data_IF_339410771109
#
_entry.id   IF_339410771109
#
_cell.length_a   1.000
_cell.length_b   1.000
_cell.length_c   1.000
_cell.angle_alpha   90.00
_cell.angle_beta   90.00
_cell.angle_gamma   90.00
#
_symmetry.space_group_name_H-M   'P 1'
#
loop_
_entity.id
_entity.type
_entity.pdbx_description
1 polymer ?
#
# COMPACT_ATOMS: atom_id res chain seq x y z
N UNK A 1 16.74 -32.55 7.09
CA UNK A 1 16.01 -31.75 5.68
C UNK A 1 15.58 -32.65 5.06
N UNK A 2 15.14 -32.25 4.21
CA UNK A 2 13.90 -33.02 3.29
C UNK A 2 14.61 -34.40 2.93
N UNK A 3 13.59 -35.21 2.60
CA UNK A 3 14.06 -36.69 2.34
C UNK A 3 15.11 -37.68 3.29
N UNK A 4 15.47 -37.03 4.48
CA UNK A 4 15.99 -37.09 5.04
C UNK A 4 17.70 -37.45 4.99
N UNK A 5 17.86 -36.21 4.32
CA UNK A 5 19.20 -35.64 4.19
C UNK A 5 19.63 -34.77 5.71
N UNK A 6 20.86 -35.16 6.27
CA UNK A 6 21.25 -34.59 7.38
C UNK A 6 22.63 -33.69 7.10
N UNK A 7 22.98 -32.54 8.11
CA UNK A 7 23.62 -31.77 8.07
C UNK A 7 24.74 -32.29 7.51
N UNK A 8 25.22 -33.68 8.36
CA UNK A 8 26.81 -34.95 7.83
C UNK A 8 26.76 -35.56 6.52
N UNK A 9 24.86 -35.84 5.66
CA UNK A 9 24.78 -35.93 4.40
C UNK A 9 25.56 -35.00 3.54
N UNK A 10 25.12 -33.68 3.79
CA UNK A 10 25.74 -32.43 3.18
C UNK A 10 26.96 -32.16 3.33
N UNK A 11 27.54 -32.26 4.22
CA UNK A 11 29.13 -32.41 4.58
C UNK A 11 29.63 -33.52 3.60
N UNK A 12 29.24 -34.08 3.61
CA UNK A 12 29.75 -35.89 2.82
C UNK A 12 29.88 -35.78 1.50
N UNK A 13 28.74 -35.72 0.90
CA UNK A 13 28.24 -35.53 -0.74
C UNK A 13 28.12 -34.53 -1.35
N UNK A 14 28.05 -33.19 -1.00
CA UNK A 14 28.14 -31.88 -1.61
C UNK A 14 28.63 -31.95 -2.96
N UNK A 15 29.79 -31.94 -2.67
CA UNK A 15 31.43 -31.77 -3.26
C UNK A 15 31.22 -32.75 -4.66
N UNK A 16 31.09 -33.85 -4.40
CA UNK A 16 30.85 -35.13 -5.34
C UNK A 16 29.63 -34.83 -6.00
N UNK A 17 28.89 -34.93 -5.85
CA UNK A 17 27.17 -34.51 -6.46
C UNK A 17 27.11 -33.29 -7.03
N UNK A 18 28.19 -32.01 -6.92
CA UNK A 18 28.23 -30.82 -7.49
C UNK A 18 29.41 -31.44 -8.84
N UNK A 19 29.96 -32.10 -8.39
CA UNK A 19 31.14 -32.73 -9.43
C UNK A 19 30.78 -33.33 -10.48
N UNK A 20 29.93 -34.23 -10.00
CA UNK A 20 28.77 -34.95 -10.77
C UNK A 20 27.75 -34.98 -12.01
N UNK A 21 27.55 -33.24 -11.41
CA UNK A 21 26.21 -32.83 -11.85
C UNK A 21 27.00 -32.35 -13.53
N UNK A 22 25.64 -32.59 -14.13
CA UNK A 22 25.69 -32.00 -15.59
C UNK A 22 25.58 -30.49 -15.70
N UNK A 23 25.05 -30.07 -14.21
CA UNK A 23 24.51 -28.57 -14.35
C UNK A 23 25.96 -27.59 -13.56
N UNK A 24 26.76 -28.43 -13.40
CA UNK A 24 28.44 -27.91 -13.40
C UNK A 24 29.35 -27.43 -14.76
N UNK A 25 28.93 -28.15 -15.61
CA UNK A 25 29.54 -27.49 -16.97
C UNK A 25 28.72 -26.72 -17.70
N UNK A 26 27.38 -27.07 -17.90
CA UNK A 26 26.49 -25.69 -18.32
C UNK A 26 26.51 -24.46 -18.01
N UNK A 27 27.72 -24.06 -16.66
CA UNK A 27 27.72 -23.05 -15.95
C UNK A 27 28.97 -22.14 -16.47
N UNK A 28 30.42 -23.11 -16.87
CA UNK A 28 31.06 -22.52 -17.53
C UNK A 28 31.49 -22.72 -19.14
N UNK A 29 31.20 -22.11 -19.51
CA UNK A 29 31.02 -21.56 -21.48
C UNK A 29 31.01 -23.11 -22.38
N UNK A 30 29.99 -23.15 -22.87
CA UNK A 30 29.96 -22.93 -23.96
C UNK A 30 28.62 -23.23 -24.92
N UNK A 31 28.18 -23.32 -26.37
CA UNK A 31 27.87 -22.22 -26.41
C UNK A 31 26.49 -22.59 -27.51
N UNK A 32 25.75 -21.59 -28.04
CA UNK A 32 24.13 -22.16 -28.94
C UNK A 32 24.06 -23.04 -29.63
N UNK A 33 23.66 -24.11 -28.83
CA UNK A 33 22.98 -25.52 -29.82
C UNK A 33 21.84 -25.06 -30.05
N UNK A 34 21.70 -25.17 -31.56
CA UNK A 34 20.93 -25.05 -32.26
C UNK A 34 20.54 -27.00 -32.12
N UNK A 35 18.83 -26.58 -32.49
CA UNK A 35 18.90 -28.52 -31.71
C UNK A 35 18.91 -29.61 -32.92
N UNK A 36 20.03 -30.44 -32.65
CA UNK A 36 20.22 -31.86 -33.28
C UNK A 36 20.08 -32.47 -32.47
N UNK A 37 19.47 -33.50 -32.11
CA UNK A 37 19.32 -34.14 -31.04
C UNK A 37 19.96 -35.91 -31.27
N UNK A 38 20.06 -36.14 -32.65
CA UNK A 38 21.00 -37.31 -32.51
C UNK A 38 22.38 -37.44 -32.54
N UNK A 39 23.12 -35.95 -32.74
CA UNK A 39 24.36 -35.56 -32.79
C UNK A 39 24.76 -35.00 -31.16
N UNK A 40 24.19 -35.19 -30.41
CA UNK A 40 23.70 -35.17 -28.98
C UNK A 40 23.98 -36.42 -28.17
N UNK A 41 23.46 -37.48 -28.70
CA UNK A 41 23.36 -38.95 -27.81
C UNK A 41 24.61 -39.50 -28.12
N UNK A 42 25.65 -38.97 -29.37
CA UNK A 42 26.57 -39.66 -29.25
C UNK A 42 27.98 -39.17 -28.90
N UNK A 43 27.69 -37.80 -28.01
CA UNK A 43 28.99 -37.31 -27.33
C UNK A 43 28.70 -37.03 -25.98
N UNK A 44 27.90 -38.18 -25.39
CA UNK A 44 27.34 -37.91 -24.04
C UNK A 44 27.72 -38.25 -22.64
N UNK A 45 29.09 -38.97 -22.62
CA UNK A 45 30.13 -39.47 -22.10
C UNK A 45 31.13 -38.78 -21.43
N UNK A 46 31.09 -37.23 -21.91
CA UNK A 46 31.92 -36.07 -20.73
C UNK A 46 31.02 -35.10 -20.53
N UNK A 47 29.53 -35.39 -20.63
CA UNK A 47 28.84 -34.29 -20.56
C UNK A 47 28.05 -33.98 -18.62
N UNK A 48 28.88 -35.30 -18.04
CA UNK A 48 28.18 -35.54 -16.58
C UNK A 48 27.20 -35.73 -16.34
N UNK A 49 26.38 -35.89 -15.47
CA UNK A 49 25.16 -36.57 -14.95
C UNK A 49 24.22 -36.28 -14.45
N UNK A 50 22.95 -36.78 -14.87
CA UNK A 50 21.64 -36.34 -14.10
C UNK A 50 21.46 -36.61 -12.62
N UNK A 51 20.40 -36.03 -12.08
CA UNK A 51 20.39 -36.94 -10.45
C UNK A 51 19.69 -38.09 -10.54
N UNK A 52 19.24 -38.95 -11.15
CA UNK A 52 18.88 -39.65 -11.19
C UNK A 52 19.89 -41.01 -11.19
N UNK A 53 20.90 -40.76 -12.47
CA UNK A 53 22.17 -41.73 -12.56
C UNK A 53 23.57 -41.38 -11.46
N UNK A 54 23.45 -40.03 -10.98
CA UNK A 54 24.16 -39.66 -9.89
C UNK A 54 23.45 -40.90 -8.52
N UNK A 55 22.32 -40.70 -8.22
CA UNK A 55 22.01 -41.45 -7.29
C UNK A 55 22.03 -42.45 -7.42
N UNK A 56 21.88 -43.24 -8.19
CA UNK A 56 22.16 -44.67 -8.61
C UNK A 56 23.63 -44.86 -8.88
N UNK A 57 24.25 -44.55 -8.82
CA UNK A 57 25.98 -44.22 -8.76
C UNK A 57 26.38 -44.06 -7.32
N UNK A 58 26.25 -43.05 -6.84
CA UNK A 58 26.13 -42.65 -5.67
C UNK A 58 25.56 -43.38 -4.42
N UNK A 59 24.54 -44.21 -4.50
CA UNK A 59 23.42 -45.13 -3.62
C UNK A 59 23.14 -44.25 -2.49
N UNK A 60 22.38 -42.88 -3.66
CA UNK A 60 21.62 -41.82 -2.25
C UNK A 60 19.76 -41.91 -2.97
N UNK A 61 18.75 -41.82 -2.96
CA UNK A 61 17.71 -41.33 -3.41
C UNK A 61 17.90 -40.54 -4.40
N UNK A 62 16.94 -40.29 -5.73
CA UNK A 62 17.14 -39.20 -6.56
C UNK A 62 16.64 -38.21 -5.34
N UNK A 63 15.19 -37.83 -4.90
CA UNK A 63 15.38 -36.68 -4.46
C UNK A 63 16.62 -36.25 -3.07
N UNK A 64 16.96 -36.98 -2.67
CA UNK A 64 18.10 -36.33 -1.78
C UNK A 64 19.64 -35.88 -2.76
N UNK A 65 19.82 -36.53 -4.05
CA UNK A 65 20.71 -35.78 -4.42
C UNK A 65 21.05 -34.84 -5.13
N UNK A 66 19.27 -34.36 -5.96
CA UNK A 66 18.36 -33.12 -6.04
C UNK A 66 18.17 -32.18 -5.04
N UNK A 67 18.17 -32.45 -3.52
CA UNK A 67 18.03 -31.30 -2.82
C UNK A 67 19.83 -30.57 -2.48
N UNK A 68 20.90 -32.15 -2.25
CA UNK A 68 22.03 -31.75 -2.05
C UNK A 68 23.12 -30.58 -2.90
N UNK A 69 22.58 -30.77 -4.31
CA UNK A 69 22.90 -30.28 -5.47
C UNK A 69 22.19 -29.11 -5.12
N UNK A 70 21.22 -28.71 -5.55
CA UNK A 70 20.57 -27.42 -5.53
C UNK A 70 21.47 -26.33 -4.22
N UNK A 71 20.96 -27.21 -2.96
CA UNK A 71 21.55 -26.18 -1.99
C UNK A 71 23.44 -25.91 -2.01
N UNK A 72 23.70 -26.83 -2.45
CA UNK A 72 25.41 -26.89 -2.74
C UNK A 72 25.37 -25.71 -4.13
N UNK A 73 24.71 -25.89 -5.29
CA UNK A 73 24.93 -24.55 -6.17
C UNK A 73 24.71 -22.95 -5.75
N UNK A 74 23.37 -23.42 -4.75
CA UNK A 74 23.01 -21.88 -4.53
C UNK A 74 24.29 -21.33 -3.28
N UNK A 75 25.08 -22.07 -2.93
CA UNK A 75 26.28 -21.30 -2.02
C UNK A 75 27.66 -21.64 -3.20
N UNK A 76 27.81 -21.69 -3.92
CA UNK A 76 28.35 -21.66 -4.65
C UNK A 76 28.64 -20.83 -5.69
N UNK A 77 27.67 -20.39 -6.34
CA UNK A 77 27.15 -19.42 -7.34
C UNK A 77 26.54 -17.85 -6.27
N UNK A 78 27.33 -16.89 -6.54
CA UNK A 78 27.15 -15.89 -5.73
C UNK A 78 26.36 -14.89 -6.75
N UNK A 79 25.62 -14.02 -5.70
CA UNK A 79 24.22 -12.86 -5.75
C UNK A 79 23.89 -11.95 -6.93
N UNK A 80 24.79 -11.95 -7.94
CA UNK A 80 24.69 -10.88 -8.80
C UNK A 80 24.35 -11.44 -10.27
N UNK A 81 24.03 -13.14 -10.35
CA UNK A 81 23.32 -13.38 -11.55
C UNK A 81 22.08 -13.29 -11.51
N UNK A 82 21.37 -13.70 -10.16
CA UNK A 82 20.14 -13.23 -9.31
C UNK A 82 19.42 -12.00 -10.43
N UNK A 83 20.17 -10.81 -10.35
CA UNK A 83 19.46 -9.54 -10.72
C UNK A 83 19.50 -9.06 -12.13
N UNK A 84 20.00 -10.05 -13.42
CA UNK A 84 19.89 -10.27 -14.64
C UNK A 84 19.15 -11.10 -14.46
N UNK A 85 19.10 -12.19 -14.05
CA UNK A 85 17.75 -12.97 -14.42
C UNK A 85 16.75 -12.37 -14.14
N UNK A 86 15.90 -12.05 -12.42
CA UNK A 86 15.00 -11.12 -12.41
C UNK A 86 14.43 -10.40 -13.43
N UNK A 87 15.02 -9.65 -13.94
CA UNK A 87 14.34 -8.61 -15.21
C UNK A 87 14.11 -9.45 -16.31
N UNK A 88 14.69 -10.62 -16.64
CA UNK A 88 14.36 -11.30 -17.50
C UNK A 88 12.77 -11.73 -18.33
N UNK A 89 12.12 -11.67 -16.72
CA UNK A 89 10.96 -12.11 -16.85
C UNK A 89 11.58 -13.88 -16.73
N UNK A 90 11.09 -14.57 -15.71
CA UNK A 90 10.82 -15.88 -15.31
C UNK A 90 10.66 -16.87 -16.61
N UNK A 91 12.14 -17.55 -16.81
CA UNK A 91 11.80 -18.57 -18.26
C UNK A 91 12.33 -18.09 -19.21
N UNK A 92 13.14 -17.24 -19.32
CA UNK A 92 13.81 -16.87 -20.77
C UNK A 92 15.13 -16.55 -20.68
N UNK A 93 15.72 -16.83 -21.74
CA UNK A 93 17.58 -17.28 -22.00
C UNK A 93 17.93 -15.48 -21.98
N UNK A 94 18.95 -15.25 -21.30
CA UNK A 94 19.68 -14.07 -21.91
C UNK A 94 20.26 -13.10 -22.90
N UNK A 95 19.21 -12.79 -23.96
CA UNK A 95 19.94 -12.51 -25.03
C UNK A 95 20.52 -10.80 -25.34
N UNK A 96 22.02 -10.56 -25.41
CA UNK A 96 22.39 -9.35 -24.96
C UNK A 96 22.13 -8.15 -26.18
N UNK A 97 21.61 -8.72 -27.32
CA UNK A 97 20.69 -8.34 -28.56
C UNK A 97 19.23 -7.95 -28.31
N UNK A 98 19.28 -8.22 -26.92
CA UNK A 98 17.70 -7.78 -26.64
C UNK A 98 17.17 -6.99 -24.67
N UNK A 99 18.91 -7.13 -24.24
CA UNK A 99 18.89 -6.52 -23.17
C UNK A 99 18.24 -4.92 -23.38
N UNK A 100 17.02 -4.44 -22.79
CA UNK A 100 16.94 -3.38 -22.68
C UNK A 100 17.32 -2.66 -21.34
N UNK A 101 18.28 -2.03 -20.61
CA UNK A 101 18.77 -1.73 -19.31
C UNK A 101 17.44 -1.42 -19.18
N UNK A 102 16.51 -1.62 -18.12
CA UNK A 102 15.22 -0.58 -17.57
C UNK A 102 15.81 0.62 -17.21
N UNK A 103 15.04 1.23 -17.59
CA UNK A 103 15.34 2.80 -17.55
C UNK A 103 15.70 3.25 -15.87
N UNK A 104 16.79 3.70 -15.52
CA UNK A 104 17.14 4.01 -14.49
C UNK A 104 16.77 2.92 -12.96
N UNK A 105 17.63 2.36 -12.48
CA UNK A 105 17.21 2.05 -11.12
C UNK A 105 16.42 3.11 -10.14
N UNK A 106 15.31 3.02 -9.52
CA UNK A 106 14.91 4.18 -8.91
C UNK A 106 15.46 4.15 -7.58
N UNK A 107 16.01 4.82 -7.23
CA UNK A 107 16.27 4.78 -5.67
C UNK A 107 15.75 5.60 -4.68
N UNK A 108 14.90 4.63 -3.77
CA UNK A 108 14.94 5.25 -2.47
C UNK A 108 15.79 5.82 -2.04
N UNK A 109 15.40 7.40 -1.43
CA UNK A 109 16.16 7.80 -0.05
C UNK A 109 15.65 7.20 0.45
N UNK A 110 16.53 7.57 1.78
CA UNK A 110 16.77 7.08 3.00
C UNK A 110 15.61 6.79 3.99
N UNK A 111 15.16 7.64 3.67
CA UNK A 111 13.41 8.11 4.80
C UNK A 111 12.29 7.24 4.02
N UNK A 112 12.40 7.32 2.44
CA UNK A 112 11.58 6.44 1.48
C UNK A 112 12.00 5.12 2.10
N UNK A 113 13.15 4.89 1.91
CA UNK A 113 13.61 3.32 2.72
C UNK A 113 12.89 3.04 4.19
N UNK A 114 13.31 4.04 4.91
CA UNK A 114 12.68 3.53 6.47
C UNK A 114 11.24 3.63 6.05
N UNK A 115 10.33 4.20 6.01
CA UNK A 115 8.71 4.10 5.68
C UNK A 115 8.39 2.42 5.37
N UNK A 116 8.81 2.20 3.95
CA UNK A 116 8.89 1.27 3.43
C UNK A 116 9.03 0.09 4.72
N UNK A 117 10.48 0.33 5.45
CA UNK A 117 10.26 -0.83 6.19
C UNK A 117 9.41 -1.07 7.70
N UNK A 118 8.34 -0.11 7.77
CA UNK A 118 7.49 0.07 8.40
C UNK A 118 6.16 -0.85 8.39
N UNK A 119 6.07 -0.98 6.83
CA UNK A 119 5.02 -2.01 6.61
C UNK A 119 5.59 -3.18 6.22
N UNK A 120 4.84 -4.17 7.23
CA UNK A 120 5.28 -5.37 7.33
C UNK A 120 4.04 -6.19 7.59
N UNK A 121 3.59 -7.06 6.06
CA UNK A 121 2.67 -8.00 6.44
C UNK A 121 3.55 -9.07 6.46
N UNK A 122 2.59 -10.14 7.02
CA UNK A 122 3.05 -11.25 7.20
C UNK A 122 2.62 -11.85 5.74
N UNK A 123 3.53 -13.09 5.46
CA UNK A 123 3.84 -13.58 4.06
C UNK A 123 2.32 -14.57 3.78
N UNK A 124 2.06 -15.14 5.05
CA UNK A 124 0.04 -15.58 4.94
C UNK A 124 -0.47 -15.19 4.84
N UNK A 125 -0.85 -13.52 4.86
CA UNK A 125 -1.33 -12.83 5.39
C UNK A 125 -1.70 -12.20 3.48
N UNK A 126 -0.65 -11.77 2.78
CA UNK A 126 -0.66 -11.47 1.46
C UNK A 126 -0.83 -12.66 0.67
N UNK A 127 -0.54 -13.69 0.60
CA UNK A 127 -1.04 -14.72 0.18
C UNK A 127 -2.64 -14.83 0.49
N UNK A 128 -3.32 -14.93 1.55
CA UNK A 128 -4.46 -15.08 1.15
C UNK A 128 -5.51 -13.86 1.07
N UNK A 129 -4.84 -12.83 1.26
CA UNK A 129 -5.42 -11.51 0.95
C UNK A 129 -5.15 -11.45 -0.81
N UNK A 130 -4.22 -11.93 -1.65
CA UNK A 130 -4.65 -12.52 -2.76
C UNK A 130 -5.31 -12.74 -3.61
N UNK A 131 -5.14 -14.16 -2.99
CA UNK A 131 -5.94 -15.15 -3.48
C UNK A 131 -7.18 -15.22 -3.37
N UNK A 132 -7.61 -14.87 -2.19
CA UNK A 132 -9.19 -13.95 -1.75
C UNK A 132 -10.03 -12.95 -2.86
N UNK A 133 -8.80 -12.29 -4.08
CA UNK A 133 -8.95 -11.01 -4.41
C UNK A 133 -9.01 -9.58 -3.85
N UNK A 134 -9.11 -9.68 -2.49
CA UNK A 134 -8.96 -8.66 -1.64
C UNK A 134 -7.65 -7.45 -1.91
N UNK A 135 -6.70 -7.91 -2.20
CA UNK A 135 -5.47 -7.28 -2.85
C UNK A 135 -5.40 -7.44 -4.64
N UNK A 136 -5.18 -6.71 -5.03
CA UNK A 136 -5.10 -6.47 -6.00
C UNK A 136 -3.85 -5.76 -7.00
N UNK A 137 -3.87 -5.72 -8.21
CA UNK A 137 -2.68 -5.07 -8.86
C UNK A 137 -3.05 -3.72 -8.98
N UNK A 138 -4.24 -3.50 -9.07
CA UNK A 138 -4.62 -1.98 -9.40
C UNK A 138 -4.10 -0.77 -8.72
N UNK A 139 -3.75 0.28 -9.40
CA UNK A 139 -3.26 1.70 -8.67
C UNK A 139 -4.15 2.89 -9.29
N UNK A 140 -4.46 3.86 -8.34
CA UNK A 140 -5.07 5.35 -8.53
C UNK A 140 -4.64 5.63 -10.26
N UNK A 141 -3.85 5.04 -10.71
CA UNK A 141 -3.67 5.61 -12.53
C UNK A 141 -4.70 4.85 -13.22
N UNK A 142 -4.78 3.65 -12.79
CA UNK A 142 -5.92 2.09 -13.46
C UNK A 142 -6.89 2.62 -12.73
N UNK A 143 -7.03 3.10 -11.71
CA UNK A 143 -8.69 3.35 -11.58
C UNK A 143 -9.21 5.01 -12.24
N UNK A 144 -8.50 5.99 -12.57
CA UNK A 144 -8.53 7.24 -13.16
C UNK A 144 -8.78 6.83 -14.45
N UNK A 145 -8.32 5.94 -15.25
CA UNK A 145 -8.55 5.16 -16.38
C UNK A 145 -9.77 4.07 -16.70
N UNK A 146 -10.36 4.08 -15.46
CA UNK A 146 -11.37 3.16 -15.88
C UNK A 146 -12.79 4.07 -16.18
N UNK A 147 -12.81 5.05 -15.95
CA UNK A 147 -13.92 6.22 -16.57
C UNK A 147 -13.53 6.53 -17.74
N UNK A 148 -14.58 6.52 -18.44
CA UNK A 148 -14.56 7.96 -19.85
C UNK A 148 -14.54 9.08 -19.61
N UNK A 149 -13.04 9.68 -20.84
CA UNK A 149 -13.12 11.20 -20.53
C UNK A 149 -13.94 12.04 -20.06
N UNK A 150 -14.97 11.74 -20.78
CA UNK A 150 -16.21 13.23 -20.50
C UNK A 150 -17.20 12.65 -19.25
N UNK A 151 -16.71 11.77 -18.68
CA UNK A 151 -17.73 11.86 -17.19
C UNK A 151 -17.20 12.57 -16.28
N UNK A 152 -18.41 13.04 -15.55
CA UNK A 152 -17.86 13.81 -14.80
C UNK A 152 -17.17 13.14 -13.64
N UNK A 153 -16.12 13.60 -12.94
CA UNK A 153 -15.34 12.95 -12.11
C UNK A 153 -15.37 13.76 -10.59
N UNK A 154 -15.86 15.31 -10.98
CA UNK A 154 -16.01 15.80 -9.37
C UNK A 154 -16.93 16.98 -9.78
N UNK A 155 -17.50 17.37 -8.63
CA UNK A 155 -18.37 18.68 -8.76
C UNK A 155 -18.86 19.52 -7.75
N UNK A 156 -18.27 20.70 -7.81
CA UNK A 156 -18.30 21.39 -6.73
C UNK A 156 -19.15 22.88 -7.34
N UNK A 157 -19.11 23.99 -6.49
CA UNK A 157 -19.57 25.37 -6.75
C UNK A 157 -19.30 25.82 -7.91
N UNK A 158 -17.87 25.90 -8.25
CA UNK A 158 -17.55 26.32 -9.18
C UNK A 158 -17.86 25.70 -10.78
N UNK A 159 -18.48 24.35 -10.67
CA UNK A 159 -19.01 23.60 -11.66
C UNK A 159 -18.11 22.04 -11.67
N UNK A 160 -18.44 21.55 -12.63
CA UNK A 160 -18.13 20.26 -13.18
C UNK A 160 -16.40 20.08 -13.68
N UNK A 161 -15.79 18.88 -12.77
CA UNK A 161 -14.16 18.56 -13.83
C UNK A 161 -14.51 16.93 -14.42
N UNK A 162 -14.49 16.86 -15.50
CA UNK A 162 -14.78 15.35 -16.10
C UNK A 162 -13.19 14.98 -15.91
N UNK A 163 -12.91 13.16 -15.81
CA UNK A 163 -11.98 12.28 -15.54
C UNK A 163 -10.64 12.70 -16.36
N UNK A 164 -11.27 13.20 -18.07
CA UNK A 164 -10.23 13.66 -19.29
C UNK A 164 -9.66 14.94 -18.36
N UNK A 165 -10.58 15.77 -17.81
CA UNK A 165 -9.53 17.50 -17.03
C UNK A 165 -8.92 16.79 -15.69
N UNK A 166 -9.05 16.07 -15.19
CA UNK A 166 -9.02 15.50 -13.83
C UNK A 166 -7.65 14.97 -14.12
N UNK A 167 -7.47 14.03 -15.18
CA UNK A 167 -6.23 13.33 -15.25
C UNK A 167 -5.32 14.01 -16.06
N UNK A 168 -5.54 15.26 -16.63
CA UNK A 168 -4.51 16.23 -17.27
C UNK A 168 -3.82 17.11 -16.51
N UNK A 169 -4.84 17.76 -15.22
CA UNK A 169 -4.57 18.43 -14.29
C UNK A 169 -3.55 17.76 -13.14
N UNK A 170 -3.80 16.47 -12.85
CA UNK A 170 -3.47 15.41 -12.10
C UNK A 170 -1.61 14.99 -12.68
N UNK A 171 -1.37 15.43 -14.03
CA UNK A 171 -0.25 15.22 -14.78
C UNK A 171 0.80 16.41 -14.69
N UNK A 172 0.14 17.72 -15.26
CA UNK A 172 0.16 18.94 -14.67
C UNK A 172 0.73 19.10 -13.28
N UNK A 173 0.27 18.45 -12.37
CA UNK A 173 0.61 18.96 -10.88
C UNK A 173 1.82 17.93 -10.54
N UNK A 174 1.62 16.57 -11.43
CA UNK A 174 2.75 15.45 -10.91
C UNK A 174 4.41 16.15 -11.39
N UNK A 175 4.13 16.86 -12.72
CA UNK A 175 5.41 17.73 -13.09
C UNK A 175 5.97 18.84 -12.10
N UNK A 176 4.79 19.44 -11.30
CA UNK A 176 5.24 20.01 -10.94
C UNK A 176 5.85 20.02 -9.79
N UNK A 177 5.28 18.72 -8.57
CA UNK A 177 5.95 17.88 -7.47
C UNK A 177 7.12 17.61 -8.25
N UNK A 178 7.13 17.00 -9.11
CA UNK A 178 8.57 16.63 -9.28
C UNK A 178 10.08 17.12 -9.78
N UNK A 179 9.12 18.74 -10.13
CA UNK A 179 10.68 19.77 -9.99
C UNK A 179 10.51 20.40 -8.39
N UNK A 180 9.98 20.30 -7.47
CA UNK A 180 10.28 20.13 -6.08
C UNK A 180 11.18 18.52 -5.76
N UNK A 181 11.77 17.68 -6.54
CA UNK A 181 12.59 17.04 -6.41
C UNK A 181 11.81 16.25 -5.15
N UNK A 182 10.57 16.05 -5.46
CA UNK A 182 9.73 14.73 -4.42
C UNK A 182 10.16 13.86 -5.38
N UNK A 183 10.39 12.04 -5.27
CA UNK A 183 11.14 11.10 -5.54
C UNK A 183 9.64 10.05 -5.08
N UNK A 184 9.55 8.84 -5.69
CA UNK A 184 9.08 7.92 -5.43
C UNK A 184 9.35 7.48 -3.65
N UNK A 185 8.41 7.15 -3.52
CA UNK A 185 8.55 6.82 -1.94
C UNK A 185 8.66 7.85 -0.88
N UNK A 186 8.15 9.12 -1.13
CA UNK A 186 8.81 10.64 -0.55
C UNK A 186 7.51 11.20 -0.30
N UNK A 187 7.28 11.69 1.23
CA UNK A 187 6.44 11.99 1.96
C UNK A 187 6.23 13.38 1.37
N UNK A 188 4.87 13.52 0.88
CA UNK A 188 4.58 15.34 0.81
C UNK A 188 3.56 15.32 2.04
N UNK A 189 3.74 16.15 3.27
CA UNK A 189 2.68 16.41 3.94
C UNK A 189 1.82 17.98 3.31
N UNK A 190 0.42 17.67 3.21
CA UNK A 190 -1.03 18.85 3.10
C UNK A 190 -1.64 19.02 4.43
N UNK A 191 -1.32 20.41 4.36
CA UNK A 191 -2.14 20.93 5.60
C UNK A 191 -3.19 22.35 4.80
N UNK A 192 -4.18 22.29 3.94
CA UNK A 192 -4.96 22.14 3.20
C UNK A 192 -5.88 22.62 4.08
N UNK A 193 -6.73 24.27 3.94
CA UNK A 193 -7.83 24.42 4.68
C UNK A 193 -9.27 23.89 4.16
N UNK A 194 -9.45 23.18 3.03
CA UNK A 194 -10.73 22.46 2.70
C UNK A 194 -10.08 21.58 2.00
N UNK A 195 -11.25 20.58 1.30
CA UNK A 195 -11.36 19.48 0.52
C UNK A 195 -12.07 19.90 -1.48
N UNK A 196 -10.93 20.37 -1.93
CA UNK A 196 -11.40 21.04 -3.00
C UNK A 196 -10.83 20.21 -3.83
N UNK A 197 -11.05 21.11 -5.43
CA UNK A 197 -10.08 20.10 -6.88
C UNK A 197 -8.89 20.26 -6.47
N UNK A 198 -8.32 21.66 -6.23
CA UNK A 198 -6.30 21.34 -6.09
C UNK A 198 -5.78 20.33 -5.12
N UNK A 199 -6.82 20.50 -3.45
CA UNK A 199 -6.24 19.09 -3.14
C UNK A 199 -6.40 17.76 -3.33
N UNK A 200 -7.40 17.53 -4.57
CA UNK A 200 -7.78 16.02 -5.22
C UNK A 200 -6.32 15.83 -6.50
N UNK A 201 -6.26 16.89 -7.22
CA UNK A 201 -5.28 16.96 -8.07
C UNK A 201 -3.79 16.53 -7.17
N UNK A 202 -3.76 17.24 -6.21
CA UNK A 202 -2.38 17.27 -5.64
C UNK A 202 -2.12 15.66 -5.20
N UNK A 203 -3.40 15.02 -4.19
CA UNK A 203 -3.64 14.07 -3.63
C UNK A 203 -2.83 12.89 -4.93
N UNK A 204 -3.74 13.03 -6.18
CA UNK A 204 -3.47 12.11 -7.31
C UNK A 204 -2.57 12.55 -7.95
N UNK A 205 -1.80 13.44 -7.80
CA UNK A 205 -0.06 13.67 -8.96
C UNK A 205 0.44 12.90 -7.67
N UNK A 206 0.35 13.18 -6.49
CA UNK A 206 1.42 12.43 -5.40
C UNK A 206 1.24 11.04 -5.72
N UNK A 207 0.22 10.67 -5.50
CA UNK A 207 0.42 9.15 -6.29
C UNK A 207 0.87 8.93 -7.13
N UNK A 208 0.18 9.47 -8.40
CA UNK A 208 0.83 9.24 -9.84
C UNK A 208 2.02 9.47 -9.92
N UNK A 209 3.09 9.75 -8.93
CA UNK A 209 4.36 9.29 -9.28
C UNK A 209 5.19 8.60 -8.15
N UNK A 210 4.04 8.32 -7.15
CA UNK A 210 4.45 7.09 -6.45
C UNK A 210 5.15 7.76 -5.19
N UNK A 211 4.35 9.02 -5.07
CA UNK A 211 4.94 9.57 -3.85
C UNK A 211 3.67 9.27 -2.59
N UNK A 212 4.13 9.39 -0.86
CA UNK A 212 3.14 9.31 -0.47
C UNK A 212 2.75 10.53 0.58
N UNK A 213 1.12 10.78 0.33
CA UNK A 213 0.39 12.00 1.21
C UNK A 213 0.49 11.75 2.41
N UNK A 214 0.44 12.81 2.87
CA UNK A 214 0.38 12.83 4.32
C UNK A 214 -0.92 13.94 4.29
N UNK A 215 -2.48 14.00 4.36
CA UNK A 215 -3.55 15.01 4.71
C UNK A 215 -3.02 15.26 6.46
N UNK A 216 -2.96 16.70 6.58
CA UNK A 216 -2.74 16.99 8.24
C UNK A 216 -4.07 18.26 8.14
N UNK A 217 -4.58 17.96 9.59
CA UNK A 217 -5.42 18.89 10.06
C UNK A 217 -5.06 20.09 9.86
N UNK A 218 -6.36 20.84 9.36
CA UNK A 218 -5.86 22.30 9.36
C UNK A 218 -6.31 22.96 10.93
N UNK A 219 -6.94 22.08 11.62
CA UNK A 219 -7.60 22.86 13.31
C UNK A 219 -6.52 22.41 14.20
N UNK A 220 -4.93 22.12 13.65
CA UNK A 220 -3.86 21.12 14.89
C UNK A 220 -3.43 22.53 14.62
N UNK A 221 -2.67 22.79 16.13
CA UNK A 221 -1.70 24.19 16.52
C UNK A 221 -0.49 23.90 15.68
N UNK A 222 -0.35 24.80 14.75
CA UNK A 222 1.23 24.71 14.23
C UNK A 222 2.19 24.02 14.50
N UNK A 223 2.83 23.96 15.42
CA UNK A 223 3.54 23.30 16.31
C UNK A 223 3.49 21.80 16.22
N UNK A 224 2.25 21.61 16.44
CA UNK A 224 1.76 19.87 16.28
C UNK A 224 1.97 19.11 14.69
N UNK A 225 1.23 20.16 14.07
CA UNK A 225 1.50 20.14 12.72
C UNK A 225 2.92 19.86 12.02
N UNK A 226 4.11 20.71 12.91
CA UNK A 226 5.13 21.04 13.02
C UNK A 226 6.01 19.51 12.78
N UNK A 227 5.56 18.86 14.33
CA UNK A 227 5.90 17.73 14.57
C UNK A 227 5.35 16.79 13.44
N UNK A 228 4.55 16.72 13.61
CA UNK A 228 3.83 15.55 12.79
C UNK A 228 4.89 15.44 10.85
N UNK A 229 4.73 16.56 10.08
CA UNK A 229 6.02 17.17 9.08
C UNK A 229 7.03 16.52 9.33
N UNK A 230 7.91 16.66 11.00
CA UNK A 230 8.89 16.08 11.13
C UNK A 230 8.92 14.63 11.52
N UNK A 231 7.72 13.87 11.90
CA UNK A 231 7.79 12.84 12.63
C UNK A 231 7.67 11.60 11.45
N UNK A 232 6.95 12.34 9.93
CA UNK A 232 6.71 11.52 8.61
C UNK A 232 8.39 11.99 7.92
N UNK A 233 8.97 12.97 7.97
CA UNK A 233 10.19 13.28 7.42
C UNK A 233 9.60 14.03 6.00
N UNK A 234 8.62 14.60 5.98
CA UNK A 234 8.09 14.92 4.85
C UNK A 234 9.25 16.04 3.72
N UNK A 235 9.18 15.05 2.38
CA UNK A 235 9.76 16.19 1.44
C UNK A 235 9.72 17.33 1.55
N UNK A 236 8.51 17.72 1.27
CA UNK A 236 7.51 18.73 0.70
C UNK A 236 6.24 19.00 1.92
N UNK A 237 6.54 19.89 2.18
CA UNK A 237 5.00 20.43 3.19
C UNK A 237 4.41 21.68 2.26
N UNK A 238 3.11 21.40 1.78
CA UNK A 238 2.22 22.01 0.79
C UNK A 238 0.89 22.56 2.02
N UNK A 239 1.21 24.20 2.28
CA UNK A 239 0.13 24.46 3.14
C UNK A 239 -0.76 25.81 3.02
N UNK A 240 -1.80 25.85 3.39
CA UNK A 240 -2.55 27.28 2.97
C UNK A 240 -2.80 28.01 4.44
N UNK A 241 -3.00 29.15 4.54
CA UNK A 241 -3.20 29.70 6.22
C UNK A 241 -4.46 28.89 6.32
N UNK A 242 -4.56 28.43 7.71
CA UNK A 242 -5.59 27.73 7.96
C UNK A 242 -6.59 28.79 9.68
N UNK A 243 -7.50 28.04 9.52
CA UNK A 243 -8.09 28.84 10.89
C UNK A 243 -7.31 29.49 12.01
N UNK A 244 -6.69 28.61 12.55
CA UNK A 244 -5.63 28.46 13.93
C UNK A 244 -4.66 29.11 13.37
N UNK A 245 -3.39 28.82 12.07
CA UNK A 245 -2.81 29.53 11.95
C UNK A 245 -2.61 30.20 10.78
N UNK A 246 -3.16 31.78 10.49
CA UNK A 246 -3.03 32.50 9.32
C UNK A 246 -1.96 32.52 8.39
N UNK A 247 -0.74 31.98 9.46
CA UNK A 247 0.59 32.44 8.89
C UNK A 247 1.38 30.97 8.98
N UNK A 248 0.75 30.02 8.96
CA UNK A 248 1.36 28.35 9.25
C UNK A 248 2.50 28.27 7.69
N UNK A 249 2.15 28.72 6.79
CA UNK A 249 3.47 28.94 5.82
C UNK A 249 4.91 29.79 5.82
N UNK A 250 4.93 30.67 6.66
CA UNK A 250 5.75 31.34 7.24
C UNK A 250 6.92 30.62 8.43
N UNK A 251 5.64 30.54 9.43
CA UNK A 251 5.98 29.85 10.84
C UNK A 251 6.95 28.47 10.15
N UNK A 252 6.66 27.57 9.36
CA UNK A 252 6.85 26.32 9.03
C UNK A 252 8.18 26.84 8.16
N UNK A 253 8.57 27.80 7.48
CA UNK A 253 9.53 27.92 6.74
C UNK A 253 10.84 28.35 7.22
N UNK A 254 10.29 28.98 8.89
CA UNK A 254 11.49 29.16 9.70
C UNK A 254 12.12 27.97 10.80
N UNK A 255 11.08 27.04 10.17
CA UNK A 255 11.60 25.76 11.01
C UNK A 255 12.89 25.27 9.67
N UNK A 256 13.44 25.64 8.76
CA UNK A 256 14.39 25.42 8.30
C UNK A 256 15.03 23.83 7.91
N UNK A 257 13.64 22.76 7.99
CA UNK A 257 14.07 21.35 7.98
C UNK A 257 13.26 20.39 6.95
N UNK A 258 12.26 21.36 6.14
CA UNK A 258 11.67 21.13 4.63
C UNK A 258 11.33 21.63 3.92
N UNK A 259 10.99 21.47 2.91
CA UNK A 259 10.73 22.45 2.20
C UNK A 259 9.10 22.93 2.08
N UNK A 260 8.83 24.31 1.99
CA UNK A 260 7.01 24.92 2.21
C UNK A 260 7.09 25.16 1.04
N UNK A 261 5.90 25.11 0.33
CA UNK A 261 5.36 25.79 -0.75
C UNK A 261 3.61 26.28 -0.44
N UNK A 262 3.12 27.08 -0.83
CA UNK A 262 1.79 27.54 -0.99
C UNK A 262 1.39 26.95 -2.05
N UNK A 263 -0.36 26.71 -2.15
CA UNK A 263 -0.61 25.95 -3.12
C UNK A 263 -0.42 27.17 -4.84
N UNK A 264 -0.57 28.51 -3.81
CA UNK A 264 -0.52 29.52 -5.25
C UNK A 264 1.41 29.32 -5.96
N UNK A 265 2.29 28.92 -4.87
CA UNK A 265 3.72 28.76 -5.55
C UNK A 265 3.87 27.03 -6.07
N UNK A 266 2.98 25.95 -6.15
CA UNK A 266 3.17 24.89 -6.04
C UNK A 266 2.50 25.20 -7.86
N UNK A 267 1.66 25.77 -7.96
CA UNK A 267 0.81 26.02 -9.30
C UNK A 267 1.89 27.04 -10.69
N UNK A 268 2.79 27.87 -9.94
CA UNK A 268 3.61 28.20 -11.19
C UNK A 268 4.06 27.20 -12.28
N UNK A 269 3.89 27.14 -13.46
CA UNK A 269 4.58 26.14 -14.44
C UNK A 269 5.96 26.55 -14.55
N UNK A 270 6.99 25.38 -14.47
CA UNK A 270 8.00 26.01 -15.53
C UNK A 270 7.86 25.68 -17.14
N UNK A 271 8.24 26.36 -17.87
CA UNK A 271 8.14 26.40 -18.88
C UNK A 271 8.65 24.70 -19.85
N UNK A 272 9.11 24.27 -19.24
CA UNK A 272 10.42 23.36 -19.76
C UNK A 272 10.18 21.94 -19.11
N UNK A 273 8.92 21.29 -19.97
CA UNK A 273 8.07 19.68 -19.77
C UNK A 273 9.68 18.70 -20.00
N UNK A 274 11.00 18.67 -19.92
CA UNK A 274 11.84 18.07 -20.40
C UNK A 274 11.93 16.74 -19.62
N UNK A 275 12.07 15.56 -20.06
CA UNK A 275 12.25 14.72 -19.76
C UNK A 275 12.16 13.84 -18.47
N UNK A 276 11.27 14.43 -17.51
CA UNK A 276 11.20 13.84 -16.19
C UNK A 276 10.96 12.75 -16.11
N UNK A 277 11.69 11.59 -15.66
CA UNK A 277 11.30 10.48 -15.62
C UNK A 277 10.35 10.09 -14.52
N UNK A 278 9.68 9.29 -14.75
CA UNK A 278 8.68 9.26 -13.61
C UNK A 278 8.61 7.74 -13.71
N UNK A 279 9.04 7.27 -12.50
CA UNK A 279 8.93 5.52 -11.83
C UNK A 279 7.61 5.03 -11.33
N UNK A 280 6.40 4.19 -12.43
CA UNK A 280 5.08 3.89 -12.05
C UNK A 280 5.26 3.29 -10.55
N UNK A 281 4.18 3.91 -9.96
CA UNK A 281 3.93 3.58 -8.80
C UNK A 281 3.35 2.06 -9.11
N UNK A 282 3.11 0.95 -7.92
CA UNK A 282 2.69 -0.16 -8.06
C UNK A 282 1.33 -0.33 -6.49
N UNK A 283 0.85 -1.12 -6.68
CA UNK A 283 -0.55 -1.17 -5.90
C UNK A 283 0.28 -1.16 -3.90
N UNK A 284 1.53 -2.49 -4.03
CA UNK A 284 2.11 -2.34 -2.59
C UNK A 284 3.16 -1.24 -2.32
N UNK A 285 3.02 -0.56 -3.10
CA UNK A 285 3.70 1.00 -2.58
C UNK A 285 2.81 1.63 -1.66
N UNK A 286 2.90 2.05 -1.15
CA UNK A 286 2.90 3.03 0.31
C UNK A 286 1.96 4.48 -0.62
N UNK A 287 1.00 5.31 -0.22
CA UNK A 287 0.50 6.19 -0.85
C UNK A 287 -0.45 6.80 0.02
N UNK A 288 -0.54 6.86 1.38
CA UNK A 288 -1.24 7.57 2.46
C UNK A 288 -0.41 7.15 4.08
N UNK A 289 -0.27 8.40 4.28
CA UNK A 289 -0.20 8.35 5.76
C UNK A 289 -1.29 9.19 6.42
N UNK A 290 -1.86 7.71 7.72
CA UNK A 290 -3.15 9.40 8.71
C UNK A 290 -1.94 8.93 9.49
N UNK A 291 -2.66 10.32 10.15
CA UNK A 291 -1.78 10.98 11.42
C UNK A 291 -1.79 11.48 12.55
N UNK A 292 -1.96 11.38 13.54
CA UNK A 292 -2.69 12.21 14.68
C UNK A 292 -1.76 12.47 15.65
N UNK A 293 -2.15 13.05 17.00
CA UNK A 293 -1.27 13.61 18.42
C UNK A 293 -1.88 12.43 19.19
N UNK A 294 -1.52 11.51 19.56
CA UNK A 294 -1.86 10.91 20.80
C UNK A 294 -2.01 11.29 22.08
N UNK A 295 -2.70 11.58 23.08
CA UNK A 295 -3.02 12.20 24.70
C UNK A 295 -1.65 11.88 25.17
N UNK A 296 -0.54 11.62 24.75
CA UNK A 296 1.40 11.48 25.65
C UNK A 296 1.45 12.91 24.73
N UNK A 297 1.18 13.24 23.68
CA UNK A 297 1.40 13.96 23.00
C UNK A 297 2.67 13.69 21.74
N UNK A 298 2.36 12.52 21.76
CA UNK A 298 3.62 11.68 20.39
C UNK A 298 2.95 11.85 19.29
N UNK A 299 3.57 11.54 17.90
CA UNK A 299 2.51 11.70 17.02
C UNK A 299 2.74 10.19 16.69
N UNK A 300 1.50 9.95 16.12
CA UNK A 300 1.23 8.32 15.60
C UNK A 300 0.96 8.72 14.28
N UNK A 301 1.60 7.96 13.16
CA UNK A 301 1.14 7.60 11.44
C UNK A 301 1.39 6.65 11.00
N UNK A 302 0.29 6.25 10.61
CA UNK A 302 -0.30 5.06 9.96
C UNK A 302 -0.20 4.85 8.50
N UNK A 303 0.84 3.83 7.80
CA UNK A 303 1.02 3.83 6.36
C UNK A 303 -0.39 2.91 6.01
N UNK A 304 -0.62 3.29 4.87
CA UNK A 304 -1.67 2.91 4.21
C UNK A 304 -0.67 2.47 2.46
N UNK A 305 -0.83 1.06 2.22
CA UNK A 305 -0.73 0.65 0.83
C UNK A 305 -1.69 1.19 -0.57
N UNK A 306 -1.77 1.04 -1.37
CA UNK A 306 -2.51 1.01 -2.41
C UNK A 306 -3.29 -0.25 -2.53
N UNK A 307 -2.75 -1.10 -2.16
CA UNK A 307 -3.76 -2.78 -1.73
C UNK A 307 -4.28 -2.59 -0.11
N UNK A 308 -3.75 -2.23 0.48
CA UNK A 308 -4.92 -2.29 1.84
C UNK A 308 -5.94 -0.92 1.41
N UNK A 309 -5.61 0.03 0.93
CA UNK A 309 -6.37 1.15 1.32
C UNK A 309 -7.73 0.88 0.14
N UNK A 310 -7.74 0.56 -1.15
CA UNK A 310 -8.15 -0.32 -2.26
C UNK A 310 -8.89 -1.31 -1.73
N UNK A 311 -8.93 -2.23 -0.96
CA UNK A 311 -9.72 -3.50 -0.46
C UNK A 311 -10.75 -2.89 0.41
N UNK A 312 -10.53 -2.31 1.82
CA UNK A 312 -11.93 -1.48 2.05
C UNK A 312 -12.63 -0.98 1.12
N UNK A 313 -11.66 0.20 -0.38
CA UNK A 313 -12.56 0.63 -1.16
C UNK A 313 -13.52 -0.12 -2.24
N UNK A 314 -13.15 -1.46 -2.37
CA UNK A 314 -13.81 -2.34 -3.45
C UNK A 314 -14.66 -2.80 -2.68
N UNK A 315 -14.46 -3.48 -1.59
CA UNK A 315 -15.35 -4.49 -0.69
C UNK A 315 -16.66 -3.51 -0.51
N UNK A 316 -16.30 -1.76 0.08
CA UNK A 316 -17.54 -1.00 0.00
C UNK A 316 -18.47 -0.72 -1.00
N UNK A 317 -17.60 -0.60 -1.83
CA UNK A 317 -18.55 -0.52 -3.34
C UNK A 317 -19.33 -1.70 -3.97
N UNK A 318 -18.79 -3.13 -3.61
CA UNK A 318 -19.20 -4.16 -4.11
C UNK A 318 -20.52 -4.32 -2.81
N UNK A 319 -20.85 -3.69 -1.75
CA UNK A 319 -21.40 -4.26 -1.00
C UNK A 319 -22.52 -3.50 -0.79
N UNK A 320 -22.36 -2.01 -1.40
CA UNK A 320 -23.29 -0.47 -1.37
C UNK A 320 -24.08 -0.77 -2.68
N UNK A 321 -23.09 -1.67 -3.90
CA UNK A 321 -24.10 -1.80 -4.71
C UNK A 321 -23.88 -0.03 -5.39
N UNK A 322 -22.91 0.23 -5.83
CA UNK A 322 -22.77 1.90 -6.26
C UNK A 322 -22.88 1.84 -7.86
N UNK A 323 -23.80 2.19 -8.19
CA UNK A 323 -23.50 2.28 -9.81
C UNK A 323 -22.91 3.25 -10.79
N UNK A 324 -21.99 2.95 -11.30
CA UNK A 324 -21.34 3.90 -12.01
C UNK A 324 -21.94 4.95 -12.90
N UNK A 325 -23.40 5.51 -13.14
CA UNK A 325 -24.21 6.56 -12.71
C UNK A 325 -24.63 7.61 -11.81
N UNK A 326 -24.13 6.55 -10.73
CA UNK A 326 -24.24 7.66 -9.40
C UNK A 326 -23.68 8.96 -9.49
N UNK A 327 -23.59 9.24 -8.21
CA UNK A 327 -22.76 10.49 -7.29
C UNK A 327 -22.75 10.52 -6.15
N UNK A 328 -21.55 10.40 -5.54
CA UNK A 328 -21.36 10.66 -4.23
C UNK A 328 -20.93 11.97 -3.24
N UNK A 329 -21.91 12.75 -2.86
CA UNK A 329 -21.55 13.66 -2.07
C UNK A 329 -20.83 13.66 -0.70
N UNK A 330 -20.39 14.43 -0.46
CA UNK A 330 -19.55 14.65 0.42
C UNK A 330 -19.86 16.16 1.87
N UNK A 331 -20.19 16.28 2.88
CA UNK A 331 -20.12 17.76 3.49
C UNK A 331 -19.04 18.53 2.96
N UNK A 332 -18.72 19.87 2.67
CA UNK A 332 -17.16 20.33 2.69
C UNK A 332 -16.68 20.47 4.03
N UNK A 333 -17.56 20.71 4.81
CA UNK A 333 -17.09 20.46 6.55
C UNK A 333 -16.62 19.11 7.20
N UNK A 334 -16.86 18.04 6.16
CA UNK A 334 -16.71 16.70 7.16
C UNK A 334 -15.01 16.64 6.51
N UNK A 335 -14.21 15.77 7.53
CA UNK A 335 -13.00 15.39 7.74
C UNK A 335 -12.04 15.49 6.24
N UNK A 336 -10.87 15.62 6.51
CA UNK A 336 -10.14 15.21 5.42
C UNK A 336 -10.22 13.97 4.58
N UNK A 337 -10.34 12.84 5.78
CA UNK A 337 -10.39 11.55 5.76
C UNK A 337 -11.18 10.86 4.77
N UNK A 338 -12.97 11.48 5.14
CA UNK A 338 -14.11 11.46 4.42
C UNK A 338 -14.19 11.99 3.23
N UNK A 339 -13.40 13.03 2.71
CA UNK A 339 -13.21 13.09 1.54
C UNK A 339 -12.39 12.56 0.53
N UNK A 340 -11.06 11.99 1.34
CA UNK A 340 -10.40 10.99 0.75
C UNK A 340 -11.33 9.96 0.31
N UNK A 341 -11.74 9.30 1.05
CA UNK A 341 -12.71 7.86 1.33
C UNK A 341 -13.64 8.09 -0.11
N UNK A 342 -14.28 9.16 -0.03
CA UNK A 342 -15.65 9.46 -1.12
C UNK A 342 -14.59 9.43 -2.65
N UNK A 343 -13.57 10.52 -2.82
CA UNK A 343 -13.09 9.84 -4.02
C UNK A 343 -12.62 8.47 -4.49
N UNK A 344 -12.19 8.04 -3.15
CA UNK A 344 -11.48 6.25 -3.88
C UNK A 344 -12.76 5.75 -4.02
N UNK A 345 -14.29 5.67 -3.61
CA UNK A 345 -15.41 5.32 -4.08
C UNK A 345 -16.00 5.62 -5.36
N UNK A 346 -15.79 6.96 -5.56
CA UNK A 346 -15.84 7.34 -6.78
C UNK A 346 -15.04 6.69 -8.20
N UNK A 347 -13.78 7.08 -7.87
CA UNK A 347 -12.79 6.54 -8.87
C UNK A 347 -12.80 4.76 -8.90
N UNK A 348 -12.95 4.10 -8.02
CA UNK A 348 -13.58 2.58 -7.86
C UNK A 348 -14.53 2.53 -8.93
N UNK A 349 -15.74 3.31 -8.65
CA UNK A 349 -17.02 3.47 -9.46
C UNK A 349 -17.29 3.28 -10.87
N UNK A 350 -16.30 4.26 -10.91
CA UNK A 350 -16.20 5.17 -12.61
C UNK A 350 -16.92 6.54 -11.72
N UNK A 351 -17.57 6.88 -11.23
CA UNK A 351 -18.56 7.61 -10.45
C UNK A 351 -17.97 9.19 -10.30
N UNK A 352 -19.31 10.50 -10.07
CA UNK A 352 -18.34 11.83 -9.63
C UNK A 352 -18.38 11.74 -7.94
N UNK A 353 -17.61 12.64 -8.08
CA UNK A 353 -17.28 12.99 -6.13
C UNK A 353 -18.25 14.60 -6.54
N UNK A 354 -19.35 14.48 -6.00
CA UNK A 354 -19.84 15.98 -5.41
C UNK A 354 -19.50 16.34 -4.28
N UNK A 355 -18.79 17.91 -3.93
CA UNK A 355 -19.36 18.76 -2.91
C UNK A 355 -20.75 19.07 -2.38
N UNK A 356 -21.79 19.02 -2.95
CA UNK A 356 -23.01 19.90 -3.44
C UNK A 356 -23.81 18.68 -2.37
N UNK A 357 -24.99 19.21 -1.74
CA UNK A 357 -25.71 18.47 -1.36
C UNK A 357 -26.72 17.90 -1.40
N UNK A 358 -26.98 17.99 -3.12
CA UNK A 358 -27.52 17.09 -4.16
C UNK A 358 -26.69 16.37 -4.55
N UNK A 359 -27.46 14.78 -4.21
CA UNK A 359 -26.26 13.37 -4.41
C UNK A 359 -27.16 12.41 -4.27
N UNK A 360 -27.04 11.65 -5.10
CA UNK A 360 -27.59 10.08 -4.94
C UNK A 360 -27.22 9.31 -3.91
N UNK A 361 -25.70 9.63 -2.99
CA UNK A 361 -25.37 9.19 -2.46
C UNK A 361 -24.05 9.86 -1.60
N UNK A 362 -25.24 9.98 -0.05
CA UNK A 362 -24.21 11.00 1.02
C UNK A 362 -23.91 10.42 2.00
N UNK A 363 -22.60 10.92 2.40
CA UNK A 363 -21.42 10.51 3.21
C UNK A 363 -21.22 11.63 4.22
N UNK A 364 -21.85 11.48 5.60
CA UNK A 364 -21.96 12.37 6.91
C UNK A 364 -21.35 12.05 7.72
N UNK A 365 -20.48 12.68 8.50
CA UNK A 365 -19.62 12.22 9.80
C UNK A 365 -20.67 12.25 10.97
N UNK A 366 -20.19 11.12 11.79
CA UNK A 366 -21.34 10.50 12.94
C UNK A 366 -20.89 11.17 14.24
N UNK A 367 -21.33 11.83 15.52
CA UNK A 367 -21.10 11.54 16.51
C UNK A 367 -19.88 10.27 17.21
N UNK A 368 -18.89 10.77 16.48
CA UNK A 368 -18.10 9.85 16.67
C UNK A 368 -16.35 9.09 16.35
N UNK A 369 -16.01 8.09 15.94
CA UNK A 369 -14.74 7.70 15.41
C UNK A 369 -15.29 6.53 14.12
N UNK A 370 -16.47 7.50 13.37
CA UNK A 370 -16.76 7.21 12.71
C UNK A 370 -17.90 8.13 11.57
N UNK A 371 -18.48 7.41 10.19
CA UNK A 371 -19.45 7.69 9.78
C UNK A 371 -20.18 7.62 9.04
N UNK A 372 -21.38 7.84 8.37
CA UNK A 372 -22.35 7.21 8.12
C UNK A 372 -22.71 7.39 6.47
N UNK A 373 -22.82 6.39 5.83
CA UNK A 373 -23.37 6.31 4.22
C UNK A 373 -25.16 6.22 4.33
N UNK A 374 -25.48 7.34 3.60
CA UNK A 374 -26.88 7.30 3.33
C UNK A 374 -27.28 6.68 1.76
N UNK A 375 -27.57 5.63 1.73
CA UNK A 375 -28.02 4.97 0.57
C UNK A 375 -29.08 5.29 -0.12
N UNK A 376 -30.16 5.49 -1.13
CA UNK A 376 -31.41 5.61 -1.98
C UNK A 376 -32.25 4.58 -1.54
N UNK A 377 -33.07 4.86 -1.00
CA UNK A 377 -34.13 3.85 -0.10
C UNK A 377 -33.94 3.66 1.35
N UNK A 378 -32.93 4.49 1.86
CA UNK A 378 -33.03 4.28 3.69
C UNK A 378 -32.11 3.39 3.65
N UNK A 379 -31.09 2.88 2.95
CA UNK A 379 -30.14 2.03 3.50
C UNK A 379 -29.04 2.80 4.43
N UNK A 380 -28.77 2.88 5.96
CA UNK A 380 -27.47 3.42 6.46
C UNK A 380 -26.88 1.73 6.24
N UNK A 381 -25.33 2.29 6.27
CA UNK A 381 -23.70 1.48 6.73
C UNK A 381 -23.38 2.64 7.01
N UNK A 382 -22.87 1.91 8.63
CA UNK A 382 -22.34 2.77 9.26
C UNK A 382 -20.66 2.31 9.42
N UNK A 383 -19.89 2.97 9.27
CA UNK A 383 -18.04 3.17 8.65
C UNK A 383 -17.57 3.68 10.06
N UNK A 384 -17.45 2.77 10.92
CA UNK A 384 -16.24 2.64 12.00
C UNK A 384 -14.75 3.10 11.50
N UNK A 385 -13.89 4.12 12.06
CA UNK A 385 -12.62 4.13 11.13
C UNK A 385 -11.69 4.81 12.07
N UNK A 386 -10.56 4.38 12.60
CA UNK A 386 -9.04 4.98 12.90
C UNK A 386 -8.69 5.33 11.97
N UNK A 387 -7.38 6.15 12.36
CA UNK A 387 -6.43 6.30 11.60
C UNK A 387 -5.45 4.82 10.85
N UNK A 388 -5.82 3.70 11.47
CA UNK A 388 -4.60 2.64 11.57
C UNK A 388 -5.74 1.81 11.12
N UNK A 389 -7.08 1.84 11.02
CA UNK A 389 -7.99 0.69 10.74
C UNK A 389 -9.71 1.59 10.17
N UNK A 390 -9.69 1.15 8.85
CA UNK A 390 -11.01 1.91 8.53
C UNK A 390 -11.49 0.55 8.52
N UNK A 391 -12.79 0.21 9.08
CA UNK A 391 -13.36 -1.31 9.52
C UNK A 391 -14.87 -0.99 8.91
N UNK A 392 -15.32 -1.69 8.00
CA UNK A 392 -16.29 -1.19 7.26
C UNK A 392 -17.81 -2.04 8.17
N UNK A 393 -18.72 -1.62 8.78
CA UNK A 393 -19.73 -2.73 9.22
C UNK A 393 -20.91 -2.22 8.71
N UNK A 394 -21.42 -3.11 8.04
CA UNK A 394 -22.44 -3.44 8.05
C UNK A 394 -24.11 -3.79 8.76
N UNK A 395 -24.49 -3.22 9.36
CA UNK A 395 -25.88 -3.69 10.01
C UNK A 395 -24.99 -4.40 11.47
N UNK A 396 -24.22 -3.75 11.71
CA UNK A 396 -23.38 -4.11 12.66
C UNK A 396 -21.94 -5.71 12.21
N UNK A 397 -21.89 -5.89 11.38
CA UNK A 397 -20.98 -7.00 10.76
C UNK A 397 -20.13 -6.44 9.99
N UNK A 398 -18.61 -6.81 10.09
CA UNK A 398 -17.54 -6.27 9.37
C UNK A 398 -17.70 -7.31 7.94
N UNK A 399 -17.03 -6.17 7.01
CA UNK A 399 -16.92 -6.74 5.59
C UNK A 399 -16.19 -7.84 5.44
N UNK A 400 -16.13 -9.10 4.18
CA UNK A 400 -16.02 -9.72 3.96
C UNK A 400 -14.25 -9.64 3.95
N UNK A 401 -13.46 -10.51 4.95
CA UNK A 401 -12.20 -10.69 5.06
C UNK A 401 -11.62 -9.95 6.21
N UNK A 402 -12.53 -9.07 6.96
CA UNK A 402 -12.21 -8.92 8.24
C UNK A 402 -13.00 -9.34 9.17
N UNK A 403 -11.83 -9.77 10.39
CA UNK A 403 -12.01 -10.79 11.24
C UNK A 403 -11.70 -9.69 12.61
N UNK A 404 -13.31 -9.94 13.70
CA UNK A 404 -13.39 -9.31 14.51
C UNK A 404 -13.58 -9.87 15.40
N UNK A 405 -12.67 -9.64 16.95
CA UNK A 405 -12.72 -10.34 18.48
C UNK A 405 -12.77 -9.03 19.33
N UNK A 406 -13.40 -9.53 20.96
CA UNK A 406 -14.00 -8.66 21.74
C UNK A 406 -12.69 -9.43 22.44
N UNK A 407 -11.71 -8.60 23.37
CA UNK A 407 -11.25 -8.87 24.67
C UNK A 407 -11.33 -8.55 25.76
N UNK A 408 -10.76 -8.81 26.89
CA UNK A 408 -10.46 -8.49 28.13
C UNK A 408 -9.55 -7.12 28.19
N UNK A 409 -8.99 -6.15 28.95
CA UNK A 409 -8.01 -5.56 29.46
C UNK A 409 -6.68 -6.24 28.99
N UNK A 410 -6.54 -7.82 29.74
CA UNK A 410 -5.10 -8.55 29.90
C UNK A 410 -5.21 -9.35 28.65
N UNK A 411 -6.20 -9.28 27.94
CA UNK A 411 -6.50 -9.58 25.92
C UNK A 411 -6.64 -11.12 26.13
N UNK A 412 -7.79 -11.42 27.29
CA UNK A 412 -8.33 -12.73 26.85
C UNK A 412 -9.69 -12.71 25.95
N UNK A 413 -10.19 -13.83 25.41
CA UNK A 413 -10.95 -13.93 24.61
C UNK A 413 -12.55 -13.80 25.03
N UNK A 414 -13.52 -12.56 25.03
CA UNK A 414 -14.75 -13.02 26.00
C UNK A 414 -15.93 -13.38 25.00
N UNK A 415 -16.72 -14.19 25.95
CA UNK A 415 -18.08 -14.71 25.04
C UNK A 415 -19.21 -13.67 24.47
N UNK A 416 -19.76 -13.59 23.85
CA UNK A 416 -20.54 -12.98 23.21
C UNK A 416 -21.61 -12.67 24.24
N UNK A 417 -22.16 -10.90 24.51
CA UNK A 417 -23.18 -10.42 25.74
C UNK A 417 -22.03 -9.79 26.32
N UNK A 418 -20.31 -10.07 26.46
CA UNK A 418 -19.68 -9.57 26.88
C UNK A 418 -19.07 -8.10 26.86
N UNK A 419 -18.50 -7.23 27.64
CA UNK A 419 -18.31 -6.12 27.40
C UNK A 419 -16.96 -5.87 27.12
N UNK A 420 -15.94 -5.86 26.24
CA UNK A 420 -14.84 -5.22 26.20
C UNK A 420 -13.74 -4.77 25.25
N UNK A 421 -13.04 -4.65 24.50
CA UNK A 421 -12.19 -4.40 23.69
C UNK A 421 -12.35 -4.91 22.21
N UNK A 422 -12.55 -3.86 21.48
CA UNK A 422 -12.60 -4.69 20.14
C UNK A 422 -11.18 -4.71 19.23
N UNK A 423 -10.88 -6.09 18.75
CA UNK A 423 -9.30 -6.16 17.86
C UNK A 423 -9.99 -6.66 16.74
N UNK A 424 -9.34 -6.15 16.05
CA UNK A 424 -9.52 -6.51 14.09
C UNK A 424 -8.57 -6.89 13.62
N UNK A 425 -8.61 -7.59 12.36
CA UNK A 425 -7.70 -7.59 11.37
C UNK A 425 -8.07 -7.83 10.28
N UNK A 426 -7.49 -7.29 9.11
CA UNK A 426 -8.08 -7.60 7.58
C UNK A 426 -7.10 -7.46 6.95
N UNK A 427 -7.55 -6.94 5.25
CA UNK A 427 -6.91 -6.38 4.46
C UNK A 427 -6.78 -5.23 4.28
N UNK A 428 -7.19 -4.26 5.52
CA UNK A 428 -7.62 -2.83 4.53
C UNK A 428 -6.95 -2.39 6.11
N UNK A 429 -6.27 -3.12 7.41
CA UNK A 429 -5.80 -2.42 8.30
C UNK A 429 -4.10 -2.11 8.37
N UNK A 430 -3.89 -0.91 8.85
CA UNK A 430 -2.66 -0.95 8.88
C UNK A 430 -1.31 -1.81 9.45
N UNK A 431 -0.11 -1.76 9.38
CA UNK A 431 0.76 -2.83 10.17
C UNK A 431 1.36 -2.55 11.03
N UNK A 432 1.39 -1.13 11.30
CA UNK A 432 1.92 -0.66 12.31
C UNK A 432 2.40 0.58 11.88
N UNK A 433 2.96 1.85 13.03
CA UNK A 433 2.86 3.45 12.93
C UNK A 433 4.45 3.36 12.53
N UNK A 434 4.76 4.50 11.77
CA UNK A 434 6.06 5.05 11.24
C UNK A 434 7.02 5.16 12.67
N UNK A 435 7.97 4.61 12.39
CA UNK A 435 9.36 5.17 13.65
C UNK A 435 8.66 4.97 15.17
N UNK A 436 7.87 4.52 15.47
CA UNK A 436 6.96 4.39 16.85
C UNK A 436 6.78 2.80 17.18
N UNK A 437 8.15 2.40 18.31
CA UNK A 437 8.20 0.90 18.74
C UNK A 437 7.06 0.96 19.84
N UNK A 438 6.90 1.84 20.77
CA UNK A 438 6.08 1.89 21.96
C UNK A 438 4.89 1.56 21.36
N UNK A 439 4.21 2.16 20.11
CA UNK A 439 2.75 2.41 20.29
C UNK A 439 2.42 1.28 19.31
N UNK A 440 3.49 1.03 18.65
CA UNK A 440 3.33 -0.53 17.86
C UNK A 440 3.18 -1.69 18.82
N UNK A 441 4.23 -1.87 19.78
CA UNK A 441 3.90 -2.94 20.88
C UNK A 441 2.58 -2.75 21.68
N UNK A 442 2.16 -2.14 22.17
CA UNK A 442 0.86 -1.75 22.81
C UNK A 442 -0.11 -2.26 21.59
N UNK A 443 -0.37 -2.01 20.73
CA UNK A 443 -1.47 -1.93 19.77
C UNK A 443 -1.26 -3.10 18.95
N UNK A 444 -0.46 -3.33 18.13
CA UNK A 444 -0.56 -4.89 17.32
C UNK A 444 0.07 -6.05 18.33
N UNK A 445 -1.27 -6.79 18.05
CA UNK A 445 -1.03 -7.84 18.58
C UNK A 445 0.27 -9.00 17.68
N UNK A 446 1.29 -9.95 18.46
CA UNK A 446 1.90 -10.76 17.63
C UNK A 446 1.53 -11.81 16.42
N UNK A 447 0.39 -11.77 16.71
CA UNK A 447 -0.78 -12.21 15.61
C UNK A 447 -1.33 -11.68 14.85
N UNK A 448 -0.72 -10.48 14.53
CA UNK A 448 -1.26 -9.39 13.94
C UNK A 448 -2.48 -8.77 14.00
N UNK A 449 -3.29 -8.65 14.85
CA UNK A 449 -4.79 -7.67 15.43
C UNK A 449 -4.35 -6.60 15.84
N UNK A 450 -5.16 -5.73 15.81
CA UNK A 450 -4.88 -3.94 15.68
C UNK A 450 -6.12 -4.30 16.52
N UNK A 451 -5.15 -3.52 17.73
CA UNK A 451 -6.07 -2.74 19.34
C UNK A 451 -6.94 -0.99 18.58
N UNK A 452 -8.29 -1.43 19.08
CA UNK A 452 -9.05 -0.42 18.38
C UNK A 452 -8.88 0.50 19.67
N UNK A 453 -8.90 0.26 20.98
CA UNK A 453 -9.31 1.12 21.90
C UNK A 453 -10.66 1.09 22.25
N UNK A 454 -11.87 0.81 21.13
CA UNK A 454 -13.24 1.03 21.26
C UNK A 454 -13.75 -0.21 22.41
N UNK A 455 -14.39 0.18 23.22
CA UNK A 455 -15.44 -0.33 23.71
C UNK A 455 -16.24 -1.47 23.52
N UNK A 456 -17.36 -2.39 22.97
CA UNK A 456 -17.60 -2.75 22.12
C UNK A 456 -18.55 -4.62 23.03
N UNK A 457 -19.33 -5.12 22.53
CA UNK A 457 -19.26 -6.52 22.21
C UNK A 457 -20.10 -7.23 21.19
N UNK A 458 -19.93 -8.49 20.86
CA UNK A 458 -20.36 -9.08 20.26
C UNK A 458 -21.66 -9.48 20.78
N UNK A 459 -23.13 -9.01 20.25
CA UNK A 459 -24.32 -9.54 20.16
C UNK A 459 -24.18 -11.11 19.94
N UNK A 460 -25.50 -12.17 20.10
CA UNK A 460 -26.00 -13.47 19.96
C UNK A 460 -26.10 -13.78 18.54
N UNK A 461 -25.97 -12.45 17.60
CA UNK A 461 -25.97 -12.52 16.49
C UNK A 461 -24.90 -12.39 15.57
N UNK A 462 -24.14 -12.46 16.60
CA UNK A 462 -22.14 -11.96 16.43
C UNK A 462 -22.17 -10.87 15.21
N UNK A 463 -22.79 -10.10 15.82
CA UNK A 463 -22.80 -7.93 15.96
C UNK A 463 -22.37 -7.16 16.78
N UNK A 464 -21.20 -6.66 16.12
CA UNK A 464 -20.80 -5.51 16.72
C UNK A 464 -21.48 -4.97 17.39
N UNK A 465 -21.85 -3.89 18.82
CA UNK A 465 -22.37 -3.15 19.28
C UNK A 465 -21.39 -1.99 20.70
N UNK A 466 -21.34 -1.32 19.56
CA UNK A 466 -20.28 -0.15 20.16
C UNK A 466 -21.07 0.00 21.42
N UNK A 467 -20.53 0.19 22.51
CA UNK A 467 -20.79 0.95 23.91
C UNK A 467 -21.00 2.13 23.86
N UNK A 468 -21.95 3.19 23.84
CA UNK A 468 -22.13 4.06 24.18
C UNK A 468 -20.74 5.14 24.78
N UNK A 469 -20.56 6.36 23.84
CA UNK A 469 -19.33 6.42 24.37
C UNK A 469 -19.32 7.22 25.61
N UNK A 470 -18.04 6.76 26.59
CA UNK A 470 -18.33 7.80 28.12
C UNK A 470 -16.89 8.62 26.86
N UNK A 471 -17.97 10.22 27.10
CA UNK A 471 -17.11 11.40 26.47
C UNK A 471 -15.98 11.36 26.52
N UNK A 472 -14.78 11.74 25.55
CA UNK A 472 -14.02 11.93 25.12
C UNK A 472 -14.00 13.52 25.49
#
# INVERSE_FOLDING_TARGET
>A
MPYGVTPQMMEAYSETIFDLSLNKQVRRGDPVRILDTDTWKTQRDDTGLTDPEIAERIGLAVPQVTFIRCITERRLFRLNQYRKLYRLGGGLRYREDRYVDPEEPFNYSADAALLRRSIRFGAGQVRKYIEAGWWTSDTFADLLNRAAPEQPAYMDKSGTMTYGQLKNRTKDRAYALRVQNVEKGEVIAACLPTINDDFLVTYLAAASIGAVFQPLDPDLPGQDIALLIRHSRARLAIVGDTPKNPSLAEDLKRLESFSVLTEKELTKQPNDRKNISIHPPVAADPILLLSSIAGDGRPKVAPLTQQNLFSNVRLATENLGIASDASISIDQTDTVMLGLFGLHLALQAGTALSLAKESEIAISGSDGDGFTLSLPGGVETEFWGTDEAQVLLRNGQPLAGVETRIVSEEGELLAPGEHGFLEVRGPSVCVGYLDNFVANKSTFTADAWFRTGCKAQLNKDFKIEFSAAAGK
#
